data_IF_856074526887
#
_entry.id   IF_856074526887
#
_cell.length_a   1.000
_cell.length_b   1.000
_cell.length_c   1.000
_cell.angle_alpha   90.00
_cell.angle_beta   90.00
_cell.angle_gamma   90.00
#
_symmetry.space_group_name_H-M   'P 1'
#
loop_
_entity.id
_entity.type
_entity.pdbx_description
1 polymer ?
#
# COMPACT_ATOMS: atom_id res chain seq x y z
N UNK A 1 19.01 -13.93 5.77
CA UNK A 1 18.45 -14.03 4.39
C UNK A 1 16.89 -13.08 4.90
N UNK A 2 16.26 -13.15 5.62
CA UNK A 2 14.92 -12.59 5.62
C UNK A 2 15.14 -11.16 6.25
N UNK A 3 15.87 -10.70 6.66
CA UNK A 3 16.29 -9.09 6.48
C UNK A 3 16.81 -8.12 5.72
N UNK A 4 17.48 -9.17 4.40
CA UNK A 4 18.40 -8.27 3.45
C UNK A 4 16.88 -8.44 2.66
N UNK A 5 15.90 -9.55 1.98
CA UNK A 5 14.85 -9.59 1.29
C UNK A 5 13.53 -8.34 1.74
N UNK A 6 13.78 -8.40 3.19
CA UNK A 6 13.01 -7.50 3.84
C UNK A 6 13.51 -5.94 3.05
N UNK A 7 14.84 -5.85 2.59
CA UNK A 7 15.67 -4.18 2.77
C UNK A 7 15.09 -3.62 1.69
N UNK A 8 15.98 -5.35 0.53
CA UNK A 8 15.26 -4.74 -1.01
C UNK A 8 13.58 -4.95 -1.36
N UNK A 9 13.05 -5.70 -0.72
CA UNK A 9 11.43 -5.07 -0.86
C UNK A 9 11.22 -3.95 -0.85
N UNK A 10 11.68 -3.37 0.56
CA UNK A 10 11.50 -1.90 0.70
C UNK A 10 11.77 -0.93 -0.10
N UNK A 11 13.38 -0.95 -0.49
CA UNK A 11 13.88 -0.18 -1.38
C UNK A 11 13.39 -0.02 -2.74
N UNK A 12 12.63 -1.00 -3.74
CA UNK A 12 11.55 -1.35 -4.75
C UNK A 12 10.60 -1.13 -4.46
N UNK A 13 9.85 -1.02 -3.21
CA UNK A 13 8.45 -0.57 -3.19
C UNK A 13 8.78 1.24 -2.66
N UNK A 14 9.52 2.04 -2.29
CA UNK A 14 9.62 2.78 -2.36
C UNK A 14 10.06 3.69 -3.24
N UNK A 15 11.04 2.87 -4.58
CA UNK A 15 11.01 3.16 -5.31
C UNK A 15 9.38 3.49 -6.46
N UNK A 16 8.79 2.67 -6.56
CA UNK A 16 7.91 2.74 -7.02
C UNK A 16 6.83 3.34 -6.49
N UNK A 17 6.69 3.73 -5.23
CA UNK A 17 6.02 4.69 -4.83
C UNK A 17 6.13 6.06 -4.99
N UNK A 18 7.32 6.21 -5.26
CA UNK A 18 7.61 7.56 -5.91
C UNK A 18 7.48 7.90 -7.17
N UNK A 19 7.66 7.13 -8.15
CA UNK A 19 7.20 7.10 -9.12
C UNK A 19 5.87 7.01 -9.59
N UNK A 20 5.17 6.23 -8.70
CA UNK A 20 3.34 6.08 -9.09
C UNK A 20 3.09 7.15 -8.08
N UNK A 21 3.28 8.01 -7.42
CA UNK A 21 2.69 9.11 -6.82
C UNK A 21 3.24 10.59 -7.69
N UNK A 22 4.33 10.17 -8.51
CA UNK A 22 4.52 11.45 -9.59
C UNK A 22 3.69 11.19 -10.60
N UNK A 23 3.41 10.30 -11.09
CA UNK A 23 2.91 9.94 -12.08
C UNK A 23 1.53 10.25 -12.04
N UNK A 24 0.69 9.94 -10.90
CA UNK A 24 -0.69 10.13 -10.54
C UNK A 24 -0.87 11.61 -10.51
N UNK A 25 0.32 12.49 -9.74
CA UNK A 25 0.41 14.05 -9.59
C UNK A 25 -0.05 14.60 -10.96
N UNK A 26 0.64 14.25 -12.06
CA UNK A 26 0.82 14.87 -13.03
C UNK A 26 -0.29 14.43 -13.70
N UNK A 27 -0.96 13.34 -13.54
CA UNK A 27 -2.53 13.24 -14.52
C UNK A 27 -3.49 14.13 -13.68
N UNK A 28 -3.62 13.62 -12.45
CA UNK A 28 -5.02 14.52 -11.83
C UNK A 28 -4.37 15.79 -11.36
N UNK A 29 -3.45 16.27 -11.06
CA UNK A 29 -3.22 17.39 -10.62
C UNK A 29 -2.76 17.21 -8.78
N UNK A 30 -2.49 18.64 -8.30
CA UNK A 30 -1.91 18.47 -6.96
C UNK A 30 -3.31 19.13 -6.04
N UNK A 31 -4.04 19.25 -6.42
CA UNK A 31 -5.45 20.06 -5.72
C UNK A 31 -6.06 19.05 -4.83
N UNK A 32 -5.85 17.87 -4.85
CA UNK A 32 -6.04 16.71 -3.85
C UNK A 32 -5.02 15.47 -3.70
N UNK A 33 -4.06 14.67 -2.33
CA UNK A 33 -3.57 13.69 -2.20
C UNK A 33 -4.08 11.98 -3.54
N UNK A 34 -3.99 12.50 -4.71
CA UNK A 34 -4.40 11.32 -5.77
C UNK A 34 -3.27 9.78 -5.47
N UNK A 35 -2.19 10.62 -5.51
CA UNK A 35 -0.91 10.26 -5.81
C UNK A 35 -1.06 9.09 -4.30
N UNK A 36 -0.97 9.77 -3.42
CA UNK A 36 -0.79 8.75 -1.53
C UNK A 36 -2.02 7.63 -2.07
N UNK A 37 -3.50 8.41 -2.23
CA UNK A 37 -4.14 7.53 -2.09
C UNK A 37 -4.47 6.11 -3.09
N UNK A 38 -4.34 5.96 -4.20
CA UNK A 38 -3.90 5.39 -4.99
C UNK A 38 -2.90 4.66 -4.92
N UNK A 39 -1.61 4.80 -4.31
CA UNK A 39 -0.48 3.72 -4.42
C UNK A 39 -0.69 3.32 -2.80
N UNK A 40 -1.16 3.56 -1.92
CA UNK A 40 -2.18 3.04 -0.65
C UNK A 40 -3.03 1.60 -1.08
N UNK A 41 -3.96 2.38 -1.42
CA UNK A 41 -5.07 1.38 -1.89
C UNK A 41 -4.07 -0.07 -2.88
N UNK A 42 -3.46 0.57 -3.75
CA UNK A 42 -3.07 -0.56 -5.03
C UNK A 42 -1.88 -1.43 -3.79
N UNK A 43 -0.98 -1.01 -3.04
CA UNK A 43 -0.77 -1.52 -1.76
C UNK A 43 -0.97 -2.25 -1.16
N UNK A 44 -2.21 -1.82 -0.53
CA UNK A 44 -3.45 -3.04 0.76
C UNK A 44 -3.77 -3.81 -0.22
N UNK A 45 -4.57 -3.93 -1.78
CA UNK A 45 -4.76 -4.79 -2.63
C UNK A 45 -3.59 -5.89 -2.80
N UNK A 46 -2.44 -5.70 -3.06
CA UNK A 46 -1.32 -5.98 -3.20
C UNK A 46 -1.25 -7.27 -2.18
N UNK A 47 -1.08 -6.58 -0.70
CA UNK A 47 -1.02 -6.83 0.70
C UNK A 47 -2.19 -7.94 0.49
N UNK A 48 -3.24 -7.34 0.66
CA UNK A 48 -4.14 -9.03 0.41
C UNK A 48 -3.93 -10.14 -0.27
N UNK A 49 -3.63 -9.59 -1.65
CA UNK A 49 -3.16 -10.91 -2.43
C UNK A 49 -2.02 -11.48 -2.03
N UNK A 50 -1.02 -11.50 -1.62
CA UNK A 50 -0.38 -12.07 -0.82
C UNK A 50 -0.66 -13.13 0.01
N UNK A 51 -1.51 -12.30 1.15
CA UNK A 51 -2.16 -12.91 2.59
C UNK A 51 -3.35 -14.42 2.33
N UNK A 52 -3.72 -13.77 1.14
CA UNK A 52 -5.13 -14.52 0.79
C UNK A 52 -4.09 -15.95 -0.25
N UNK A 53 -3.04 -15.35 -0.26
CA UNK A 53 -2.22 -16.93 -1.54
C UNK A 53 -1.58 -17.68 -0.26
N UNK A 54 -1.81 -18.94 0.06
CA UNK A 54 -1.94 -20.28 0.67
C UNK A 54 -0.50 -20.28 0.79
N UNK A 55 0.28 -20.23 -0.42
CA UNK A 55 1.45 -20.26 -0.83
C UNK A 55 2.64 -19.55 -0.10
N UNK A 56 2.17 -18.13 0.22
CA UNK A 56 3.31 -17.59 0.82
C UNK A 56 2.88 -17.27 2.10
N UNK A 57 1.65 -17.96 2.79
CA UNK A 57 1.03 -17.95 4.20
C UNK A 57 1.46 -19.32 4.85
N UNK A 58 1.92 -20.08 3.72
CA UNK A 58 2.62 -21.60 4.53
C UNK A 58 4.16 -21.10 4.60
N UNK A 59 4.66 -20.63 3.57
CA UNK A 59 6.24 -20.20 3.53
C UNK A 59 6.38 -19.42 5.15
N UNK A 60 5.95 -18.53 5.92
CA UNK A 60 6.06 -17.95 6.85
C UNK A 60 6.21 -19.23 8.23
N UNK A 61 5.73 -20.53 7.89
CA UNK A 61 5.45 -21.36 9.05
C UNK A 61 6.22 -22.83 9.06
N UNK A 62 6.74 -22.58 7.36
CA UNK A 62 7.38 -24.29 6.68
C UNK A 62 8.34 -24.21 6.36
N UNK A 63 9.06 -22.68 6.06
CA UNK A 63 10.16 -21.75 5.58
C UNK A 63 11.02 -20.78 5.97
N UNK A 64 11.79 -20.37 5.56
CA UNK A 64 12.52 -19.25 6.25
C UNK A 64 11.74 -17.64 5.80
N UNK A 65 10.49 -17.72 5.38
CA UNK A 65 9.50 -16.57 5.39
C UNK A 65 10.18 -15.21 4.04
N UNK A 66 10.77 -15.91 3.36
CA UNK A 66 12.03 -15.39 2.42
C UNK A 66 11.34 -14.25 1.15
N UNK A 67 9.72 -15.62 0.86
CA UNK A 67 8.52 -14.80 0.02
C UNK A 67 8.10 -13.52 1.11
N UNK A 68 7.48 -14.46 1.87
CA UNK A 68 6.60 -13.29 2.62
C UNK A 68 7.75 -11.87 3.47
N UNK A 69 8.65 -11.95 3.57
CA UNK A 69 9.62 -10.55 3.71
C UNK A 69 9.81 -10.05 2.88
N UNK A 70 10.31 -10.51 1.35
CA UNK A 70 9.94 -9.62 0.19
C UNK A 70 8.91 -8.92 -0.55
N UNK A 71 7.74 -9.78 0.16
CA UNK A 71 6.77 -9.37 -0.92
C UNK A 71 5.57 -8.47 0.31
N UNK A 72 5.51 -9.09 1.31
CA UNK A 72 4.17 -8.34 1.92
C UNK A 72 5.04 -7.14 3.28
N UNK A 73 6.28 -8.19 4.05
CA UNK A 73 6.94 -6.59 4.74
C UNK A 73 8.05 -5.58 3.69
N UNK A 74 8.50 -6.08 2.86
CA UNK A 74 9.61 -5.30 1.79
C UNK A 74 8.69 -4.88 0.95
N UNK A 75 8.29 -4.96 0.08
CA UNK A 75 7.44 -4.15 -1.19
C UNK A 75 6.26 -3.55 -0.94
N UNK A 76 5.16 -4.71 -0.60
CA UNK A 76 3.95 -3.83 0.11
C UNK A 76 4.01 -2.60 1.38
N UNK A 77 5.07 -2.91 2.07
CA UNK A 77 5.35 -1.81 2.92
C UNK A 77 6.41 -0.87 2.87
N UNK A 78 7.11 -0.86 1.92
CA UNK A 78 7.98 0.31 1.19
C UNK A 78 6.92 0.73 0.23
N UNK A 79 6.29 0.19 -0.29
CA UNK A 79 4.84 1.30 -1.25
C UNK A 79 4.36 1.88 -0.82
N UNK A 80 2.98 1.94 0.40
CA UNK A 80 2.41 2.22 1.15
C UNK A 80 3.09 3.23 2.22
N UNK A 81 2.30 4.37 2.91
CA UNK A 81 2.89 5.40 3.64
C UNK A 81 1.59 6.07 4.18
N UNK A 82 1.60 5.54 5.98
CA UNK A 82 0.88 6.40 6.27
C UNK A 82 1.48 7.98 6.57
N UNK A 83 3.05 8.32 6.95
CA UNK A 83 3.00 9.38 7.04
C UNK A 83 3.10 10.50 6.11
N UNK A 84 2.88 10.44 4.87
CA UNK A 84 2.56 11.40 3.59
C UNK A 84 1.26 11.10 3.78
N UNK A 85 0.12 10.39 3.58
CA UNK A 85 -0.75 10.57 4.26
C UNK A 85 -1.79 11.33 5.58
N UNK A 86 -0.64 11.32 6.37
CA UNK A 86 -0.82 12.38 7.56
C UNK A 86 -0.44 13.78 7.19
N UNK A 87 0.94 13.92 6.76
CA UNK A 87 1.06 15.34 6.06
C UNK A 87 0.28 16.13 5.30
N UNK A 88 -0.17 15.11 4.13
CA UNK A 88 -1.80 15.84 3.41
C UNK A 88 -2.74 16.09 4.51
N UNK A 89 -3.04 15.21 4.76
CA UNK A 89 -4.22 15.71 5.70
C UNK A 89 -4.12 17.13 6.11
N UNK A 90 -2.98 17.05 7.13
CA UNK A 90 -2.45 18.09 7.80
C UNK A 90 -2.62 19.18 7.05
N UNK A 91 -1.62 19.09 6.35
CA UNK A 91 -2.17 20.31 5.20
C UNK A 91 -3.34 20.74 4.63
N UNK A 92 -3.81 19.44 3.88
CA UNK A 92 -5.43 20.24 3.79
C UNK A 92 -6.14 20.84 5.17
N UNK A 93 -6.09 20.54 6.19
CA UNK A 93 -6.41 21.02 7.19
C UNK A 93 -5.88 22.47 7.37
N UNK A 94 -4.42 22.66 7.54
CA UNK A 94 -4.03 23.90 7.92
C UNK A 94 -4.23 24.89 6.39
N UNK A 95 -4.65 24.56 5.15
CA UNK A 95 -4.99 25.34 4.09
C UNK A 95 -6.82 25.83 4.37
N UNK A 96 -7.37 24.96 5.31
CA UNK A 96 -8.56 25.34 5.70
C UNK A 96 -9.84 24.47 4.93
N UNK A 97 -9.32 23.23 3.92
CA UNK A 97 -9.76 22.91 3.02
C UNK A 97 -10.73 21.63 3.63
N UNK A 98 -11.42 21.62 4.97
CA UNK A 98 -12.01 20.57 5.80
C UNK A 98 -12.59 19.67 4.75
N UNK A 99 -13.19 20.05 3.97
CA UNK A 99 -13.79 19.26 3.15
C UNK A 99 -12.96 18.39 2.65
N UNK A 100 -11.67 18.82 1.87
CA UNK A 100 -10.96 17.80 1.54
C UNK A 100 -10.00 16.81 2.27
N UNK A 101 -9.87 17.27 3.64
CA UNK A 101 -9.16 16.60 4.32
C UNK A 101 -10.06 15.37 4.97
N UNK A 102 -11.52 15.83 5.29
CA UNK A 102 -12.30 14.59 5.97
C UNK A 102 -12.37 13.16 4.53
N UNK A 103 -12.38 14.08 3.30
CA UNK A 103 -12.58 13.46 1.83
C UNK A 103 -11.50 12.34 2.51
N UNK A 104 -10.10 13.01 2.25
CA UNK A 104 -8.65 12.17 2.08
C UNK A 104 -8.89 11.08 3.27
N UNK A 105 -9.50 11.24 4.81
CA UNK A 105 -9.31 10.52 5.60
C UNK A 105 -10.43 9.44 5.52
N UNK A 106 -11.22 9.82 4.91
CA UNK A 106 -12.85 8.70 5.20
C UNK A 106 -12.31 7.82 3.76
N UNK A 107 -12.06 8.39 2.60
CA UNK A 107 -11.61 7.59 1.55
C UNK A 107 -10.25 7.21 1.28
N UNK A 108 -9.25 7.15 2.06
CA UNK A 108 -8.03 6.35 2.56
C UNK A 108 -8.44 5.01 2.91
N UNK A 109 -9.35 5.18 3.92
CA UNK A 109 -9.58 4.51 4.97
C UNK A 109 -10.43 3.36 4.40
N UNK A 110 -11.79 3.46 3.36
CA UNK A 110 -12.72 2.89 2.68
C UNK A 110 -11.98 2.00 1.76
N UNK A 111 -11.02 2.86 1.61
CA UNK A 111 -10.64 2.31 -0.34
C UNK A 111 -9.27 1.02 -0.01
N UNK A 112 -8.63 2.04 0.96
CA UNK A 112 -7.35 0.66 1.40
C UNK A 112 -8.11 -0.96 2.07
N UNK A 113 -9.58 -0.51 3.24
CA UNK A 113 -9.98 -1.90 3.23
C UNK A 113 -10.46 -2.57 2.33
N UNK A 114 -11.36 -1.99 2.03
CA UNK A 114 -12.01 -2.75 0.43
C UNK A 114 -10.86 -3.21 -0.83
N UNK A 115 -9.83 -2.62 -0.87
CA UNK A 115 -8.72 -3.10 -1.03
C UNK A 115 -7.88 -4.29 -0.88
N UNK A 116 -7.77 -3.85 0.19
CA UNK A 116 -7.31 -5.46 1.28
C UNK A 116 -8.42 -6.37 1.13
N UNK A 117 -9.28 -6.72 1.47
CA UNK A 117 -10.41 -7.04 1.44
C UNK A 117 -10.53 -8.06 0.06
N UNK A 118 -10.43 -7.48 -1.06
CA UNK A 118 -10.66 -8.08 -2.81
C UNK A 118 -9.73 -8.63 -2.68
N UNK A 119 -8.44 -7.93 -2.84
CA UNK A 119 -7.16 -8.78 -3.04
C UNK A 119 -6.90 -9.93 -1.93
N UNK A 120 -7.21 -10.01 -0.62
CA UNK A 120 -7.45 -11.67 -0.01
C UNK A 120 -8.24 -12.14 -0.52
N UNK A 121 -9.67 -11.82 -0.60
CA UNK A 121 -10.58 -12.79 -1.65
C UNK A 121 -10.30 -13.50 -3.19
N UNK A 122 -9.72 -12.58 -3.92
CA UNK A 122 -8.92 -12.98 -4.73
C UNK A 122 -7.41 -13.80 -4.64
N UNK A 123 -7.16 -13.68 -3.81
CA UNK A 123 -5.73 -15.26 -3.45
C UNK A 123 -6.37 -15.80 -2.88
N UNK A 124 -7.23 -16.21 -2.14
CA UNK A 124 -8.01 -17.19 -1.84
C UNK A 124 -7.66 -18.43 -2.87
N UNK A 125 -9.06 -17.36 -3.55
CA UNK A 125 -9.52 -17.85 -4.86
C UNK A 125 -8.66 -18.55 -5.86
N UNK A 126 -7.61 -18.32 -5.82
CA UNK A 126 -6.15 -18.62 -6.77
C UNK A 126 -5.58 -20.14 -6.09
N UNK A 127 -5.94 -20.77 -5.03
CA UNK A 127 -4.96 -21.34 -4.18
C UNK A 127 -6.25 -22.58 -4.09
N UNK A 128 -7.01 -22.53 -4.50
CA UNK A 128 -8.61 -23.81 -4.44
C UNK A 128 -8.75 -24.72 -5.91
#
# INVERSE_FOLDING_TARGET
MFILLTFIGCALGGVFRYLGTLLIARFFGEGFPWGTLLVNAIGSFLLGLVLGNGFVAKDIWLSSGGAYAFTALGFCGGLTTFSTFSLQTFSLVSDQAWGKALANILGSVALCVFCVLSGYAMGEGLTQ
#
